data_IF_193781879369
#
_entry.id   IF_193781879369
#
_cell.length_a   1.000
_cell.length_b   1.000
_cell.length_c   1.000
_cell.angle_alpha   90.00
_cell.angle_beta   90.00
_cell.angle_gamma   90.00
#
_symmetry.space_group_name_H-M   'P 1'
#
loop_
_entity.id
_entity.type
_entity.pdbx_description
1 polymer ?
#
# COMPACT_ATOMS: atom_id res chain seq x y z
N UNK A 1 24.94 -14.98 -21.60
CA UNK A 1 25.65 -14.13 -22.16
C UNK A 1 24.29 -12.89 -22.26
N UNK A 2 24.10 -12.40 -20.76
CA UNK A 2 23.23 -11.28 -20.63
C UNK A 2 24.01 -9.97 -21.49
N UNK A 3 22.62 -9.68 -22.60
CA UNK A 3 22.17 -8.38 -23.46
C UNK A 3 22.29 -7.46 -23.00
N UNK A 4 23.88 -6.99 -22.76
CA UNK A 4 24.18 -5.70 -22.17
C UNK A 4 23.54 -4.63 -22.64
N UNK A 5 22.68 -4.43 -23.76
CA UNK A 5 21.58 -3.29 -24.13
C UNK A 5 20.53 -3.26 -23.61
N UNK A 6 19.75 -4.69 -22.77
CA UNK A 6 18.71 -4.68 -22.07
C UNK A 6 18.63 -3.97 -20.69
N UNK A 7 19.80 -4.20 -20.30
CA UNK A 7 19.86 -3.46 -19.19
C UNK A 7 20.04 -2.03 -18.95
N UNK A 8 20.50 -1.55 -19.78
CA UNK A 8 20.48 -0.28 -19.56
C UNK A 8 19.26 0.31 -19.99
N UNK A 9 17.88 -0.25 -20.62
CA UNK A 9 16.54 0.22 -20.56
C UNK A 9 16.22 -0.11 -19.16
N UNK A 10 16.35 -1.35 -18.47
CA UNK A 10 15.78 -1.60 -17.67
C UNK A 10 16.57 -0.94 -16.27
N UNK A 11 17.34 -0.33 -16.34
CA UNK A 11 18.37 0.78 -15.68
C UNK A 11 17.58 2.01 -15.38
N UNK A 12 17.28 2.08 -16.68
CA UNK A 12 16.53 3.93 -16.90
C UNK A 12 15.48 3.98 -16.70
N UNK A 13 14.97 2.94 -16.99
CA UNK A 13 13.54 2.49 -16.21
C UNK A 13 12.98 2.98 -14.92
N UNK A 14 13.77 1.90 -13.98
CA UNK A 14 14.46 2.01 -12.32
C UNK A 14 14.63 3.60 -12.12
N UNK A 15 15.59 4.05 -12.36
CA UNK A 15 16.02 5.73 -12.59
C UNK A 15 14.83 6.67 -12.10
N UNK A 16 13.96 6.49 -13.69
CA UNK A 16 12.58 7.38 -14.05
C UNK A 16 12.05 7.25 -12.62
N UNK A 17 11.58 5.61 -12.52
CA UNK A 17 10.62 5.76 -11.01
C UNK A 17 11.06 6.33 -10.22
N UNK A 18 12.10 5.92 -9.55
CA UNK A 18 13.21 6.45 -8.14
C UNK A 18 13.27 8.18 -8.37
N UNK A 19 13.26 8.68 -9.42
CA UNK A 19 13.19 9.75 -9.39
C UNK A 19 11.60 10.59 -9.14
N UNK A 20 10.75 10.08 -9.91
CA UNK A 20 9.34 10.56 -9.92
C UNK A 20 8.66 10.23 -8.20
N UNK A 21 8.83 8.97 -7.66
CA UNK A 21 8.70 8.96 -6.44
C UNK A 21 9.10 9.44 -5.15
N UNK A 22 10.75 9.91 -5.47
CA UNK A 22 11.52 11.05 -4.51
C UNK A 22 11.13 12.47 -4.80
N UNK A 23 10.56 12.77 -5.67
CA UNK A 23 10.07 13.96 -6.13
C UNK A 23 8.85 14.43 -5.73
N UNK A 24 7.77 12.99 -4.84
CA UNK A 24 6.67 13.32 -4.95
C UNK A 24 5.55 13.27 -5.59
N UNK A 25 5.83 12.73 -6.81
CA UNK A 25 5.56 12.26 -7.97
C UNK A 25 5.08 10.94 -8.51
N UNK A 26 4.40 9.94 -7.31
CA UNK A 26 3.83 8.87 -7.54
C UNK A 26 3.34 8.49 -8.83
N UNK A 27 3.23 7.35 -9.13
CA UNK A 27 2.41 6.65 -10.52
C UNK A 27 1.40 5.51 -9.31
N UNK A 28 0.23 5.83 -9.98
CA UNK A 28 -0.95 5.11 -9.96
C UNK A 28 -1.78 4.34 -10.99
N UNK A 29 -1.43 4.09 -11.78
CA UNK A 29 -1.87 3.28 -13.11
C UNK A 29 -0.68 2.82 -13.98
N UNK A 30 -1.23 1.40 -14.72
CA UNK A 30 -0.34 0.92 -15.82
C UNK A 30 0.00 2.16 -16.56
N UNK A 31 -1.18 3.18 -16.88
CA UNK A 31 -0.82 3.96 -18.13
C UNK A 31 0.39 4.94 -17.59
N UNK A 32 0.64 4.98 -15.91
CA UNK A 32 1.79 5.74 -15.77
C UNK A 32 2.69 5.20 -16.44
N UNK A 33 2.96 3.97 -15.74
CA UNK A 33 3.98 2.74 -15.76
C UNK A 33 4.46 2.82 -17.42
N UNK A 34 3.36 2.33 -18.23
CA UNK A 34 3.55 2.53 -19.67
C UNK A 34 4.20 4.20 -20.50
N UNK A 35 3.79 4.82 -19.58
CA UNK A 35 4.67 6.21 -19.82
C UNK A 35 5.98 5.98 -19.71
N UNK A 36 6.16 5.88 -18.55
CA UNK A 36 8.10 5.97 -17.82
C UNK A 36 8.64 4.68 -18.92
N UNK A 37 7.90 3.64 -19.55
CA UNK A 37 8.74 3.03 -20.50
C UNK A 37 8.68 3.29 -21.55
N UNK A 38 8.02 4.04 -22.59
CA UNK A 38 7.94 4.97 -23.58
C UNK A 38 9.18 6.01 -23.31
N UNK A 39 9.48 6.62 -22.06
CA UNK A 39 10.17 7.51 -21.29
C UNK A 39 12.06 7.35 -21.43
N UNK A 40 11.99 5.70 -21.16
CA UNK A 40 13.26 5.05 -21.21
C UNK A 40 13.28 4.25 -22.43
N UNK A 41 12.70 4.14 -23.51
CA UNK A 41 13.12 3.62 -24.75
C UNK A 41 13.35 5.14 -25.49
N UNK A 42 13.05 6.35 -25.36
CA UNK A 42 13.70 7.30 -26.20
C UNK A 42 14.68 7.81 -25.32
N UNK A 43 15.09 7.32 -24.18
CA UNK A 43 16.37 7.87 -23.48
C UNK A 43 17.47 6.88 -24.04
N UNK A 44 16.97 5.93 -24.15
CA UNK A 44 18.28 4.64 -24.22
C UNK A 44 18.28 4.25 -26.02
N UNK A 45 17.18 4.99 -26.85
CA UNK A 45 17.80 4.62 -28.29
C UNK A 45 17.12 2.84 -28.00
N UNK A 46 16.22 2.59 -27.45
CA UNK A 46 15.89 0.85 -27.65
C UNK A 46 14.45 1.19 -27.99
N UNK A 47 14.12 0.61 -28.82
CA UNK A 47 12.84 0.41 -29.55
C UNK A 47 12.18 -1.20 -28.98
N UNK A 48 10.77 -1.28 -28.33
CA UNK A 48 10.35 -2.44 -28.27
C UNK A 48 9.12 -2.55 -28.70
N UNK A 49 9.14 -3.72 -29.46
CA UNK A 49 7.67 -4.07 -30.71
C UNK A 49 6.23 -3.72 -29.94
N UNK A 50 5.49 -3.04 -30.60
CA UNK A 50 4.15 -1.96 -30.57
C UNK A 50 3.34 -3.54 -29.98
N UNK A 51 3.43 -5.04 -30.14
CA UNK A 51 2.53 -6.05 -29.68
C UNK A 51 2.97 -6.17 -28.46
N UNK A 52 3.99 -5.86 -28.04
CA UNK A 52 4.87 -5.85 -25.94
C UNK A 52 4.63 -4.99 -25.49
N UNK A 53 4.76 -3.88 -26.05
CA UNK A 53 5.17 -2.47 -25.08
C UNK A 53 3.88 -2.93 -23.50
N UNK A 54 2.90 -3.33 -24.01
CA UNK A 54 1.71 -3.44 -23.31
C UNK A 54 2.12 -4.72 -22.01
N UNK A 55 2.76 -5.65 -22.29
CA UNK A 55 3.32 -7.21 -22.10
C UNK A 55 4.33 -6.22 -20.66
N UNK A 56 5.43 -5.67 -21.60
CA UNK A 56 6.85 -5.18 -20.70
C UNK A 56 5.96 -4.04 -19.74
N UNK A 57 4.86 -3.10 -20.13
CA UNK A 57 5.04 -2.12 -19.00
C UNK A 57 4.11 -2.94 -17.92
N UNK A 58 3.38 -3.80 -18.63
CA UNK A 58 2.21 -5.02 -16.95
C UNK A 58 3.14 -5.00 -16.25
N UNK A 59 4.17 -6.19 -17.01
CA UNK A 59 5.21 -7.04 -15.98
C UNK A 59 5.90 -5.80 -15.05
N UNK A 60 6.13 -4.46 -15.65
CA UNK A 60 7.06 -3.95 -14.72
C UNK A 60 5.90 -3.01 -13.13
N UNK A 61 4.82 -2.83 -14.34
CA UNK A 61 3.57 -1.69 -12.85
C UNK A 61 3.34 -3.24 -11.64
N UNK A 62 3.62 -4.25 -12.04
CA UNK A 62 3.36 -5.38 -11.10
C UNK A 62 4.57 -5.77 -10.21
N UNK A 63 5.61 -5.80 -11.22
CA UNK A 63 7.03 -5.94 -10.44
C UNK A 63 7.68 -5.37 -9.56
N UNK A 64 7.97 -3.63 -10.46
CA UNK A 64 8.31 -2.84 -9.95
C UNK A 64 7.45 -1.96 -9.04
N UNK A 65 6.44 -1.94 -9.78
CA UNK A 65 5.48 -0.56 -8.71
C UNK A 65 4.96 -1.23 -7.46
N UNK A 66 4.83 -2.26 -7.42
CA UNK A 66 4.31 -3.00 -6.19
C UNK A 66 5.29 -2.68 -4.69
N UNK A 67 6.38 -2.92 -5.50
CA UNK A 67 7.97 -3.05 -4.63
C UNK A 67 8.18 -1.42 -4.23
N UNK A 68 8.34 -1.14 -4.86
CA UNK A 68 8.37 0.58 -4.63
C UNK A 68 7.82 1.73 -3.96
N UNK A 69 6.59 1.04 -4.38
CA UNK A 69 5.60 1.62 -3.44
C UNK A 69 5.45 0.86 -1.69
N UNK A 70 5.79 0.07 -1.48
CA UNK A 70 6.11 -0.25 -0.48
C UNK A 70 7.43 0.24 0.35
N UNK A 71 8.30 -0.60 -0.67
CA UNK A 71 9.90 -0.29 0.03
C UNK A 71 10.53 0.79 0.32
N UNK A 72 10.07 2.24 -0.99
CA UNK A 72 10.39 3.76 -0.27
C UNK A 72 10.05 4.29 1.14
N UNK A 73 8.55 4.16 1.17
CA UNK A 73 8.19 4.60 2.90
C UNK A 73 9.23 4.11 4.09
N UNK A 74 9.40 2.76 3.70
CA UNK A 74 10.04 2.01 5.13
C UNK A 74 11.63 1.73 4.94
N UNK A 75 12.09 2.89 3.61
CA UNK A 75 13.84 3.40 3.75
C UNK A 75 13.60 4.36 4.12
N UNK A 76 12.99 5.49 4.00
CA UNK A 76 12.73 6.38 4.82
C UNK A 76 12.66 6.20 6.45
N UNK A 77 11.89 5.61 6.95
CA UNK A 77 11.48 5.30 8.32
C UNK A 77 12.46 4.26 8.49
N UNK A 78 13.51 3.65 7.99
CA UNK A 78 15.19 3.30 8.47
C UNK A 78 16.10 4.00 8.45
N UNK A 79 15.94 5.13 7.39
CA UNK A 79 17.14 5.75 7.72
C UNK A 79 16.61 6.97 8.76
N UNK A 80 15.40 7.18 8.85
CA UNK A 80 15.16 8.22 9.95
C UNK A 80 15.30 7.63 11.16
N UNK A 81 15.79 6.37 11.26
CA UNK A 81 16.34 5.42 12.74
C UNK A 81 14.81 5.03 13.54
N UNK A 82 13.60 5.26 12.90
CA UNK A 82 12.53 4.45 13.46
C UNK A 82 12.69 3.22 14.22
N UNK A 83 12.10 2.88 15.19
CA UNK A 83 12.05 1.12 15.33
C UNK A 83 11.05 0.25 14.67
N UNK A 84 11.39 0.16 13.30
CA UNK A 84 10.66 -0.44 12.48
C UNK A 84 10.41 -2.33 12.67
N UNK A 85 9.63 -2.74 12.48
CA UNK A 85 9.19 -4.20 12.78
C UNK A 85 8.49 -4.89 10.73
N UNK A 86 9.24 -5.39 10.47
CA UNK A 86 8.81 -6.18 9.05
C UNK A 86 8.61 -7.37 9.21
N UNK A 87 7.16 -7.96 9.02
CA UNK A 87 6.84 -9.35 9.06
C UNK A 87 6.34 -10.10 7.66
N UNK A 88 7.16 -11.13 7.21
CA UNK A 88 7.19 -11.86 6.27
C UNK A 88 7.71 -12.23 5.20
N UNK A 89 7.80 -12.75 4.10
CA UNK A 89 9.00 -13.54 3.84
C UNK A 89 9.60 -12.52 2.87
N UNK A 90 11.09 -13.06 2.82
CA UNK A 90 12.16 -12.12 2.28
C UNK A 90 13.04 -10.97 2.58
N UNK A 91 12.15 -10.34 3.69
CA UNK A 91 12.76 -9.43 4.58
C UNK A 91 14.28 -9.83 4.77
N UNK A 92 14.13 -10.76 5.01
CA UNK A 92 15.83 -11.65 5.69
C UNK A 92 17.08 -11.00 4.82
N UNK A 93 16.41 -11.27 3.11
CA UNK A 93 17.46 -11.00 2.22
C UNK A 93 17.38 -9.41 1.66
N UNK A 94 16.74 -8.57 1.91
CA UNK A 94 16.87 -6.92 1.37
C UNK A 94 17.94 -6.59 1.72
N UNK A 95 18.63 -5.80 0.52
CA UNK A 95 19.62 -5.24 1.11
C UNK A 95 20.29 -4.20 2.51
N UNK A 96 19.14 -3.45 2.42
CA UNK A 96 18.96 -2.17 3.10
C UNK A 96 17.96 -2.41 4.17
N UNK A 97 16.88 -3.42 4.42
CA UNK A 97 16.04 -3.75 4.81
C UNK A 97 16.14 -4.73 6.41
N UNK A 98 16.81 -5.97 5.99
CA UNK A 98 16.96 -6.80 6.50
C UNK A 98 17.05 -7.21 8.14
N UNK A 99 17.93 -5.41 8.61
CA UNK A 99 17.93 -5.00 10.10
C UNK A 99 16.72 -5.71 10.50
N UNK A 100 15.20 -5.15 9.80
CA UNK A 100 14.37 -4.71 10.79
C UNK A 100 13.28 -5.97 10.04
N UNK A 101 13.70 -7.13 9.31
CA UNK A 101 13.10 -8.49 9.61
C UNK A 101 12.73 -9.75 10.60
N UNK A 102 11.79 -9.51 10.96
CA UNK A 102 11.05 -9.94 12.11
C UNK A 102 10.18 -11.77 11.54
N UNK A 103 10.71 -12.02 10.59
CA UNK A 103 10.33 -13.16 9.84
C UNK A 103 9.11 -13.48 9.71
N UNK A 104 8.00 -14.81 9.66
CA UNK A 104 6.70 -14.52 9.20
C UNK A 104 5.54 -15.11 10.01
N UNK A 105 4.50 -14.55 10.16
CA UNK A 105 3.70 -14.45 11.52
C UNK A 105 1.98 -14.64 10.08
N UNK A 106 1.34 -15.50 11.05
CA UNK A 106 -0.09 -15.91 10.30
C UNK A 106 -1.18 -15.11 10.29
N UNK A 107 -2.03 -15.23 9.04
CA UNK A 107 -3.18 -14.29 9.05
C UNK A 107 -3.88 -14.86 10.14
N UNK A 108 -4.93 -13.99 10.76
CA UNK A 108 -5.96 -14.45 11.60
C UNK A 108 -5.16 -13.75 12.89
N UNK A 109 -5.73 -14.64 14.28
CA UNK A 109 -5.33 -14.34 15.45
C UNK A 109 -4.02 -13.20 15.79
N UNK A 110 -3.13 -13.85 15.08
CA UNK A 110 -1.44 -13.90 15.63
C UNK A 110 -1.40 -12.26 14.74
N UNK A 111 -1.81 -12.63 13.38
CA UNK A 111 -1.83 -10.95 12.83
C UNK A 111 -2.10 -9.62 13.86
N UNK A 112 -3.60 -10.11 14.31
CA UNK A 112 -4.44 -9.21 14.52
C UNK A 112 -3.98 -9.18 15.89
N UNK A 113 -3.29 -9.60 16.74
CA UNK A 113 -2.15 -9.44 17.91
C UNK A 113 -1.37 -8.30 17.66
N UNK A 114 -0.66 -8.69 16.66
CA UNK A 114 0.40 -7.82 16.06
C UNK A 114 -0.06 -6.16 15.75
N UNK A 115 -1.28 -6.23 15.03
CA UNK A 115 -1.87 -5.01 14.44
C UNK A 115 -2.18 -4.01 16.02
N UNK A 116 -2.70 -4.63 16.89
CA UNK A 116 -2.71 -3.98 18.43
C UNK A 116 -1.58 -3.71 19.13
N UNK A 117 -0.90 -4.46 18.97
CA UNK A 117 0.67 -4.60 19.82
C UNK A 117 1.56 -3.01 19.48
N UNK A 118 1.17 -3.04 17.98
CA UNK A 118 1.80 -1.76 17.53
C UNK A 118 1.35 -0.58 17.60
N UNK A 119 2.28 0.08 17.38
CA UNK A 119 2.00 1.72 18.00
C UNK A 119 1.40 2.48 16.64
N UNK A 120 1.97 1.76 15.48
CA UNK A 120 1.34 2.62 14.36
C UNK A 120 2.03 1.60 13.33
N UNK A 121 0.70 1.11 12.60
CA UNK A 121 0.35 0.47 11.47
C UNK A 121 0.55 0.90 9.95
N UNK A 122 1.74 0.76 8.91
CA UNK A 122 1.52 1.33 8.14
C UNK A 122 0.70 0.66 6.82
N UNK A 123 -0.02 1.41 5.77
CA UNK A 123 -0.67 0.92 4.48
C UNK A 123 -0.19 1.28 3.55
N UNK A 124 0.72 0.59 2.68
CA UNK A 124 1.30 1.27 1.39
C UNK A 124 0.60 0.14 0.69
N UNK A 125 -0.22 0.81 -0.26
CA UNK A 125 -0.18 -0.44 -1.54
C UNK A 125 -0.44 0.28 -2.90
N UNK A 126 0.06 -0.16 -4.17
CA UNK A 126 -0.25 0.23 -5.01
C UNK A 126 -1.42 0.09 -5.84
N UNK A 127 -2.32 -0.16 -5.55
CA UNK A 127 -3.53 -0.36 -6.23
C UNK A 127 -5.13 0.45 -5.12
N UNK A 128 -4.43 1.29 -4.11
CA UNK A 128 -5.09 1.88 -2.85
C UNK A 128 -5.30 1.08 -1.65
N UNK A 129 -6.02 1.63 -0.90
CA UNK A 129 -5.57 0.77 0.84
C UNK A 129 -6.60 -0.31 1.02
N UNK A 130 -7.49 -0.31 0.10
CA UNK A 130 -8.93 -1.01 0.70
C UNK A 130 -8.40 -2.40 0.42
N UNK A 131 -8.11 -3.22 1.18
CA UNK A 131 -7.91 -4.95 2.13
C UNK A 131 -8.23 -5.04 3.06
N UNK A 132 -8.46 -6.32 3.79
CA UNK A 132 -9.01 -7.32 4.20
C UNK A 132 -7.65 -6.84 5.58
N UNK A 133 -6.60 -6.65 5.27
CA UNK A 133 -5.50 -6.37 6.63
C UNK A 133 -5.78 -4.77 7.13
N UNK A 134 -6.53 -4.11 6.70
CA UNK A 134 -6.91 -2.59 7.00
C UNK A 134 -7.86 -3.02 8.24
N UNK A 135 -9.36 -3.82 7.80
CA UNK A 135 -10.65 -3.78 8.31
C UNK A 135 -9.74 -4.78 9.44
N UNK A 136 -9.21 -6.03 9.82
CA UNK A 136 -8.73 -6.94 10.63
C UNK A 136 -7.87 -5.91 11.63
N UNK A 137 -7.24 -5.26 11.06
CA UNK A 137 -6.28 -3.85 12.25
C UNK A 137 -6.95 -3.52 12.66
N UNK A 138 -8.02 -2.78 12.16
CA UNK A 138 -8.80 -1.68 12.89
C UNK A 138 -9.41 -2.22 13.87
N UNK A 139 -10.34 -3.39 13.73
CA UNK A 139 -11.33 -3.91 14.30
C UNK A 139 -10.77 -4.79 15.36
N UNK A 140 -9.14 -5.15 15.30
CA UNK A 140 -8.07 -5.33 16.71
C UNK A 140 -7.70 -4.45 17.33
N UNK A 141 -7.80 -2.85 17.17
CA UNK A 141 -7.36 -1.52 17.91
C UNK A 141 -6.38 -1.38 16.98
N UNK A 142 -5.98 -1.87 16.03
CA UNK A 142 -4.55 -1.37 15.47
C UNK A 142 -4.95 0.50 15.09
N UNK A 143 -3.86 1.28 15.17
CA UNK A 143 -3.83 2.67 14.74
C UNK A 143 -3.06 2.51 13.11
N UNK A 144 -3.97 3.30 12.21
CA UNK A 144 -3.02 2.74 10.63
C UNK A 144 -3.10 3.99 9.70
N UNK A 145 -1.43 3.98 9.55
CA UNK A 145 -1.15 5.40 8.65
C UNK A 145 -1.03 4.77 7.42
N UNK A 146 -1.71 5.45 6.03
CA UNK A 146 -1.50 5.43 4.83
C UNK A 146 -1.07 5.93 4.06
N UNK A 147 -0.61 5.38 3.15
CA UNK A 147 -0.34 6.49 1.82
C UNK A 147 -1.33 6.28 1.01
N UNK A 148 -1.59 8.15 0.87
CA UNK A 148 -2.37 8.50 0.13
C UNK A 148 -2.31 7.49 -1.61
N UNK A 149 -4.02 7.25 -2.31
CA UNK A 149 -3.73 6.62 -3.32
C UNK A 149 -5.13 7.47 -4.07
N UNK A 150 -5.25 7.83 -5.10
CA UNK A 150 -6.43 8.06 -5.84
C UNK A 150 -8.15 6.70 -5.90
N UNK A 151 -7.39 5.97 -5.80
CA UNK A 151 -8.44 4.52 -5.79
C UNK A 151 -9.12 4.45 -4.61
N UNK A 152 -8.69 5.35 -3.78
CA UNK A 152 -9.80 5.22 -2.13
C UNK A 152 -10.55 6.20 -2.33
N UNK A 153 -10.92 6.98 -3.31
CA UNK A 153 -11.80 7.61 -3.74
C UNK A 153 -12.80 7.14 -4.82
N UNK A 154 -12.08 6.30 -5.59
CA UNK A 154 -12.72 5.87 -6.59
C UNK A 154 -14.37 5.02 -5.71
N UNK A 155 -15.07 4.77 -7.13
CA UNK A 155 -16.15 3.64 -6.92
C UNK A 155 -15.55 2.12 -6.26
N UNK A 156 -16.00 1.78 -5.44
CA UNK A 156 -15.60 0.38 -4.47
C UNK A 156 -14.20 0.72 -4.37
N UNK A 157 -13.51 1.83 -3.87
CA UNK A 157 -12.62 2.18 -2.92
C UNK A 157 -12.81 2.40 -1.37
N UNK A 158 -11.65 2.75 -0.99
CA UNK A 158 -11.83 2.70 0.96
C UNK A 158 -12.60 3.55 1.42
N UNK A 159 -12.69 5.15 1.12
CA UNK A 159 -14.00 5.81 1.04
C UNK A 159 -15.21 5.61 0.93
N UNK A 160 -15.70 4.46 0.28
CA UNK A 160 -17.03 3.89 0.33
C UNK A 160 -17.57 3.03 1.14
N UNK A 161 -16.83 3.00 2.36
CA UNK A 161 -16.63 1.92 3.58
C UNK A 161 -16.08 3.15 4.52
N UNK A 162 -15.55 3.61 4.64
CA UNK A 162 -14.41 5.03 5.66
C UNK A 162 -14.75 5.91 5.20
N UNK A 163 -14.89 7.08 6.42
CA UNK A 163 -14.26 8.50 5.78
C UNK A 163 -13.35 8.83 6.29
N UNK A 164 -12.76 9.51 4.72
CA UNK A 164 -11.32 9.67 4.43
C UNK A 164 -10.37 10.54 5.17
N UNK A 165 -11.66 11.88 5.76
CA UNK A 165 -11.41 12.57 7.14
C UNK A 165 -11.31 12.36 8.15
N UNK A 166 -12.06 11.52 8.91
CA UNK A 166 -12.50 11.10 10.24
C UNK A 166 -11.82 9.52 10.11
N UNK A 167 -11.95 8.53 9.53
CA UNK A 167 -11.98 7.18 9.78
C UNK A 167 -10.35 6.84 9.61
N UNK A 168 -9.35 7.46 8.66
CA UNK A 168 -8.32 6.98 8.17
C UNK A 168 -7.05 8.41 8.67
N UNK A 169 -6.21 8.23 8.44
CA UNK A 169 -4.85 8.83 8.27
C UNK A 169 -4.25 8.99 7.39
N UNK A 170 -3.51 9.98 6.41
CA UNK A 170 -3.12 9.85 5.23
C UNK A 170 -1.56 10.59 5.16
N UNK A 171 -0.81 9.96 4.43
CA UNK A 171 0.44 11.05 4.29
C UNK A 171 0.80 11.17 2.61
N UNK A 172 0.87 12.45 2.29
CA UNK A 172 1.17 12.62 1.00
C UNK A 172 2.55 12.23 0.11
N UNK A 173 3.68 12.37 1.18
CA UNK A 173 5.53 12.63 1.62
C UNK A 173 5.91 11.87 2.21
N UNK A 174 7.36 11.87 1.93
CA UNK A 174 8.16 11.59 3.49
C UNK A 174 7.88 12.62 4.25
N UNK A 175 8.20 13.76 4.14
CA UNK A 175 8.38 14.84 5.36
C UNK A 175 7.15 14.64 6.18
N UNK A 176 5.78 14.81 5.46
CA UNK A 176 4.69 14.16 5.88
C UNK A 176 4.12 13.02 6.71
N UNK A 177 5.10 11.95 6.33
CA UNK A 177 5.08 10.67 6.97
C UNK A 177 5.92 10.99 7.98
N UNK A 178 7.28 11.27 8.32
CA UNK A 178 8.08 11.40 9.48
C UNK A 178 7.19 12.39 9.95
N UNK A 179 6.70 13.40 10.26
CA UNK A 179 5.44 14.44 10.90
C UNK A 179 4.56 13.70 11.68
N UNK A 180 3.73 12.70 10.82
CA UNK A 180 2.88 12.09 11.57
C UNK A 180 3.54 11.33 12.37
N UNK A 181 4.28 10.30 11.77
CA UNK A 181 5.18 9.24 12.92
C UNK A 181 5.17 9.44 13.70
N UNK A 182 6.04 10.64 13.83
CA UNK A 182 6.41 11.49 15.32
C UNK A 182 5.57 12.52 15.92
N UNK A 183 4.69 13.11 15.86
CA UNK A 183 3.36 13.34 16.02
C UNK A 183 2.80 12.18 16.95
N UNK A 184 2.28 10.72 16.18
CA UNK A 184 1.60 9.98 16.73
C UNK A 184 2.11 9.45 18.09
N UNK A 185 3.66 9.38 17.74
CA UNK A 185 4.08 8.62 18.49
C UNK A 185 4.49 9.44 19.99
N UNK A 186 4.71 10.71 20.01
CA UNK A 186 4.40 11.46 21.28
C UNK A 186 3.18 11.83 21.85
N UNK A 187 2.26 10.81 20.83
CA UNK A 187 0.59 11.51 21.86
C UNK A 187 -0.02 10.10 21.55
N UNK A 188 0.02 9.26 22.30
CA UNK A 188 -0.69 7.94 22.55
C UNK A 188 -2.18 8.11 22.71
N UNK A 189 -2.90 8.83 23.37
CA UNK A 189 -4.40 9.19 23.40
C UNK A 189 -4.76 9.78 22.08
N UNK A 190 -4.17 10.23 21.23
CA UNK A 190 -4.79 11.28 20.43
C UNK A 190 -4.59 9.84 19.54
N UNK A 191 -3.76 8.48 19.40
CA UNK A 191 -3.95 7.27 18.47
C UNK A 191 -5.41 6.99 18.92
N UNK A 192 -5.34 6.65 20.26
CA UNK A 192 -6.55 5.78 20.95
C UNK A 192 -7.55 6.68 20.63
N UNK A 193 -7.78 7.81 21.24
CA UNK A 193 -9.25 8.62 20.39
C UNK A 193 -9.71 8.69 18.99
N UNK A 194 -8.66 8.91 17.88
CA UNK A 194 -8.65 8.42 16.56
C UNK A 194 -9.45 7.02 16.31
N UNK A 195 -8.98 5.53 16.93
CA UNK A 195 -8.92 4.04 16.37
C UNK A 195 -10.37 3.91 17.24
N UNK A 196 -10.86 4.54 18.61
CA UNK A 196 -11.72 3.60 18.98
C UNK A 196 -13.81 3.84 18.57
N UNK A 197 -13.60 5.21 17.40
CA UNK A 197 -14.79 5.50 16.27
C UNK A 197 -14.98 3.98 15.57
N UNK A 198 -13.51 4.50 14.98
CA UNK A 198 -13.65 3.20 13.27
C UNK A 198 -13.82 2.31 13.80
N UNK A 199 -13.49 1.78 15.15
CA UNK A 199 -12.77 0.52 15.47
C UNK A 199 -14.34 0.01 15.56
N UNK A 200 -15.21 1.09 16.09
CA UNK A 200 -16.45 0.44 16.37
C UNK A 200 -17.29 0.19 15.60
N UNK A 201 -17.39 1.15 14.36
CA UNK A 201 -17.66 0.98 13.14
C UNK A 201 -17.65 -0.18 12.17
N UNK A 202 -16.36 -0.51 12.38
CA UNK A 202 -15.60 -2.07 11.65
C UNK A 202 -16.73 -3.18 12.10
N UNK A 203 -16.42 -2.74 13.62
CA UNK A 203 -17.30 -4.03 14.66
C UNK A 203 -18.32 -4.63 14.15
N UNK A 204 -19.08 -3.03 14.01
CA UNK A 204 -20.91 -3.02 13.92
C UNK A 204 -20.88 -3.61 12.72
N UNK A 205 -20.27 -2.92 11.68
CA UNK A 205 -21.02 -2.84 10.44
C UNK A 205 -20.00 -3.61 9.52
N UNK A 206 -18.89 -3.80 9.28
CA UNK A 206 -17.61 -4.57 8.18
C UNK A 206 -17.71 -5.84 8.79
N UNK A 207 -18.21 -6.33 9.50
CA UNK A 207 -17.96 -8.53 10.18
C UNK A 207 -18.57 -9.06 8.75
N UNK A 208 -17.63 -9.78 8.48
CA UNK A 208 -17.96 -11.28 7.34
C UNK A 208 -19.87 -11.33 7.38
N UNK A 209 -19.79 -11.58 8.91
CA UNK A 209 -21.37 -12.06 9.20
C UNK A 209 -22.25 -10.52 8.71
N UNK A 210 -22.23 -9.82 8.74
CA UNK A 210 -23.22 -8.57 8.45
C UNK A 210 -23.21 -8.24 6.80
N UNK A 211 -21.53 -8.18 6.42
CA UNK A 211 -21.42 -8.29 4.98
C UNK A 211 -22.34 -9.56 4.04
N UNK A 212 -22.45 -10.68 4.92
CA UNK A 212 -23.08 -12.12 4.06
C UNK A 212 -24.17 -11.86 4.09
N UNK A 213 -25.06 -11.06 5.29
CA UNK A 213 -26.13 -10.77 5.19
C UNK A 213 -27.23 -10.27 3.88
N UNK A 214 -26.03 -8.63 4.12
CA UNK A 214 -26.30 -8.17 2.82
C UNK A 214 -26.01 -8.33 1.50
N UNK A 215 -25.18 -9.40 1.55
CA UNK A 215 -25.73 -10.02 -0.32
C UNK A 215 -26.33 -11.21 -0.19
N UNK A 216 -26.88 -12.00 1.03
CA UNK A 216 -27.81 -12.92 0.77
C UNK A 216 -29.50 -11.91 0.69
N UNK A 217 -29.27 -11.06 1.40
CA UNK A 217 -30.54 -9.94 1.21
C UNK A 217 -30.86 -9.54 -0.14
N UNK A 218 -29.56 -9.00 -0.74
CA UNK A 218 -29.44 -8.67 -2.59
C UNK A 218 -30.12 -9.48 -3.21
N UNK A 219 -29.51 -11.21 -3.05
CA UNK A 219 -29.91 -12.29 -3.89
C UNK A 219 -31.12 -13.05 -3.88
N UNK A 220 -31.63 -12.72 -2.61
CA UNK A 220 -33.33 -13.30 -2.19
C UNK A 220 -34.26 -12.20 -3.12
N UNK A 221 -33.49 -11.09 -2.89
CA UNK A 221 -34.55 -9.95 -3.57
C UNK A 221 -34.28 -10.09 -5.05
N UNK A 222 -33.46 -10.23 -5.82
CA UNK A 222 -33.83 -10.45 -7.15
C UNK A 222 -33.99 -11.86 -7.93
N UNK A 223 -33.87 -12.86 -6.91
CA UNK A 223 -34.53 -14.28 -6.99
C UNK A 223 -35.96 -13.98 -7.26
N UNK A 224 -36.67 -13.33 -6.19
CA UNK A 224 -38.32 -13.16 -6.33
C UNK A 224 -38.52 -12.11 -7.17
N UNK A 225 -37.56 -11.60 -8.29
CA UNK A 225 -38.20 -10.25 -8.62
C UNK A 225 -37.74 -10.74 -10.25
N UNK A 226 -37.26 -11.69 -10.41
CA UNK A 226 -37.69 -13.04 -11.68
C UNK A 226 -39.06 -14.25 -11.57
#
# INVERSE_FOLDING_TARGET
MYDLSTSSLFQKYYEIICNRFGNNKPLFSFLDYKQVLNEACIATNINIDENNIDKVAEHFWHVVGSRIYRHEPLEWLSQAGYNLALYGNGWEKHPTLAKHARGWINNGEELCKLFNASKINLCVHQIGNYSSRVFDGIASGGFFLMRYHPADYEEGGLGKYLDMENDIIIFHSRDDLLKKIDYYLKNPDKRKLFTAPVQNKIIRQYTYKNKMKEVLDIVSKRIASL
#
